data_IF_538753740641
#
_entry.id   IF_538753740641
#
_cell.length_a   1.000
_cell.length_b   1.000
_cell.length_c   1.000
_cell.angle_alpha   90.00
_cell.angle_beta   90.00
_cell.angle_gamma   90.00
#
_symmetry.space_group_name_H-M   'P 1'
#
loop_
_entity.id
_entity.type
_entity.pdbx_description
1 polymer ?
#
# COMPACT_ATOMS: atom_id res chain seq x y z
N UNK A 1 -20.21 -16.76 -12.71
CA UNK A 1 -20.91 -16.92 -12.63
C UNK A 1 -21.40 -18.29 -12.10
N UNK A 2 -21.60 -17.52 -10.79
CA UNK A 2 -22.27 -19.31 -9.98
C UNK A 2 -23.68 -19.60 -10.41
N UNK A 3 -23.82 -20.64 -11.40
CA UNK A 3 -25.04 -20.99 -11.69
C UNK A 3 -25.58 -21.80 -10.30
N UNK A 4 -26.39 -20.98 -9.71
CA UNK A 4 -27.52 -21.99 -8.33
C UNK A 4 -28.24 -22.60 -9.14
N UNK A 5 -27.98 -23.96 -8.62
CA UNK A 5 -28.90 -25.36 -9.18
C UNK A 5 -29.80 -24.91 -7.93
N UNK A 6 -30.91 -24.36 -7.88
CA UNK A 6 -32.30 -24.67 -7.18
C UNK A 6 -32.70 -25.90 -8.06
N UNK A 7 -32.45 -27.28 -6.86
CA UNK A 7 -32.85 -27.71 -6.78
C UNK A 7 -34.69 -28.11 -6.89
N UNK A 8 -35.32 -28.06 -7.60
CA UNK A 8 -36.92 -28.10 -7.45
C UNK A 8 -37.21 -28.81 -6.14
N UNK A 9 -37.91 -28.35 -5.09
CA UNK A 9 -38.53 -29.35 -4.08
C UNK A 9 -40.03 -29.48 -4.69
N UNK A 10 -39.95 -30.40 -5.39
CA UNK A 10 -41.38 -30.84 -5.96
C UNK A 10 -41.82 -32.26 -5.55
N UNK A 11 -42.66 -32.57 -5.16
CA UNK A 11 -43.64 -33.06 -5.27
C UNK A 11 -43.12 -35.22 -4.25
N UNK A 12 -43.18 -34.49 -3.28
CA UNK A 12 -43.54 -35.57 -2.74
C UNK A 12 -45.37 -35.85 -2.88
N UNK A 13 -45.61 -37.03 -3.70
CA UNK A 13 -46.66 -38.02 -3.68
C UNK A 13 -47.05 -38.22 -2.41
N UNK A 14 -48.30 -37.61 -1.70
CA UNK A 14 -48.38 -38.21 -0.93
C UNK A 14 -49.87 -39.23 -1.13
N UNK A 15 -49.15 -40.53 -1.62
CA UNK A 15 -49.67 -41.83 -1.65
C UNK A 15 -50.39 -41.98 -0.37
N UNK A 16 -51.86 -42.42 -0.37
CA UNK A 16 -52.56 -42.54 0.67
C UNK A 16 -51.91 -44.10 1.30
N UNK A 17 -51.28 -43.68 2.63
CA UNK A 17 -50.76 -44.68 3.23
C UNK A 17 -50.19 -44.34 4.40
N UNK A 18 -50.51 -44.73 5.64
CA UNK A 18 -50.08 -44.32 7.20
C UNK A 18 -48.28 -44.00 7.12
N UNK A 19 -47.81 -42.48 6.75
CA UNK A 19 -46.19 -42.76 7.05
C UNK A 19 -46.24 -43.12 8.34
N UNK A 20 -44.87 -44.33 8.31
CA UNK A 20 -44.49 -44.37 9.72
C UNK A 20 -43.55 -43.51 10.21
N UNK A 21 -43.00 -43.50 11.67
CA UNK A 21 -42.39 -42.44 12.43
C UNK A 21 -41.33 -42.49 11.94
N UNK A 22 -40.53 -43.25 11.37
CA UNK A 22 -39.57 -43.68 10.62
C UNK A 22 -39.01 -42.48 9.99
N UNK A 23 -40.47 -42.56 8.28
CA UNK A 23 -40.37 -41.93 7.41
C UNK A 23 -40.28 -40.29 7.39
N UNK A 24 -40.74 -40.24 8.68
CA UNK A 24 -41.60 -38.69 9.37
C UNK A 24 -39.92 -37.95 9.73
N UNK A 25 -39.26 -38.81 10.39
CA UNK A 25 -37.87 -38.71 11.36
C UNK A 25 -37.09 -38.16 10.03
N UNK A 26 -37.08 -39.26 8.75
CA UNK A 26 -35.95 -38.88 8.03
C UNK A 26 -36.17 -37.09 6.74
N UNK A 27 -37.64 -37.35 6.78
CA UNK A 27 -38.45 -36.16 6.45
C UNK A 27 -37.99 -34.63 7.01
N UNK A 28 -37.49 -34.80 8.23
CA UNK A 28 -37.67 -33.64 9.46
C UNK A 28 -35.98 -33.37 9.16
N UNK A 29 -35.29 -34.64 9.44
CA UNK A 29 -33.96 -34.63 9.55
C UNK A 29 -32.82 -33.75 8.70
N UNK A 30 -33.47 -34.54 7.78
CA UNK A 30 -32.50 -34.24 6.34
C UNK A 30 -32.28 -32.35 5.79
N UNK A 31 -33.61 -31.77 6.08
CA UNK A 31 -33.72 -30.18 5.52
C UNK A 31 -33.04 -29.82 6.89
N UNK A 32 -33.00 -30.41 8.08
CA UNK A 32 -32.00 -29.65 9.03
C UNK A 32 -30.66 -30.23 8.93
N UNK A 33 -30.49 -30.89 8.88
CA UNK A 33 -28.95 -31.27 8.72
C UNK A 33 -28.39 -30.41 7.51
N UNK A 34 -29.14 -30.27 6.25
CA UNK A 34 -28.72 -29.22 5.52
C UNK A 34 -28.51 -28.11 5.79
N UNK A 35 -29.69 -27.46 6.37
CA UNK A 35 -29.74 -25.61 7.11
C UNK A 35 -28.48 -25.70 7.71
N UNK A 36 -28.45 -26.78 8.84
CA UNK A 36 -27.06 -26.70 10.21
C UNK A 36 -25.62 -26.32 9.12
N UNK A 37 -25.40 -27.52 8.43
CA UNK A 37 -24.50 -27.53 7.26
C UNK A 37 -23.93 -25.83 6.27
N UNK A 38 -25.11 -25.67 6.02
CA UNK A 38 -25.30 -24.40 5.14
C UNK A 38 -24.84 -23.56 5.88
N UNK A 39 -25.50 -23.10 7.49
CA UNK A 39 -24.89 -22.01 8.39
C UNK A 39 -23.54 -21.93 8.38
N UNK A 40 -23.17 -23.27 8.97
CA UNK A 40 -21.88 -23.23 9.01
C UNK A 40 -20.59 -22.92 7.62
N UNK A 41 -21.46 -23.66 6.54
CA UNK A 41 -20.35 -23.09 5.55
C UNK A 41 -20.12 -21.60 5.01
N UNK A 42 -21.36 -21.16 5.33
CA UNK A 42 -21.38 -19.47 4.99
C UNK A 42 -20.86 -18.84 6.04
N UNK A 43 -20.71 -19.61 7.34
CA UNK A 43 -19.90 -18.72 8.75
C UNK A 43 -18.67 -18.93 8.42
N UNK A 44 -17.98 -20.14 7.91
CA UNK A 44 -16.64 -20.45 7.72
C UNK A 44 -15.90 -19.20 6.10
N UNK A 45 -16.67 -19.27 5.44
CA UNK A 45 -16.50 -18.26 4.20
C UNK A 45 -16.77 -17.11 4.84
N UNK A 46 -17.30 -16.79 5.33
CA UNK A 46 -17.08 -15.32 6.12
C UNK A 46 -16.05 -14.75 6.61
N UNK A 47 -15.78 -15.77 7.84
CA UNK A 47 -14.40 -15.79 8.27
C UNK A 47 -13.46 -15.61 7.18
N UNK A 48 -13.19 -16.49 6.22
CA UNK A 48 -12.16 -16.19 5.38
C UNK A 48 -12.06 -15.22 4.65
N UNK A 49 -13.29 -14.43 4.35
CA UNK A 49 -13.62 -12.95 3.74
C UNK A 49 -13.30 -12.21 4.54
N UNK A 50 -13.41 -12.10 5.91
CA UNK A 50 -13.01 -11.11 6.79
C UNK A 50 -11.50 -11.28 7.08
N UNK A 51 -10.61 -12.48 6.85
CA UNK A 51 -9.15 -12.10 7.24
C UNK A 51 -8.57 -11.83 6.32
N UNK A 52 -8.96 -12.24 5.07
CA UNK A 52 -8.21 -12.15 3.80
C UNK A 52 -8.54 -10.20 3.33
N UNK A 53 -10.06 -9.86 3.55
CA UNK A 53 -9.99 -8.41 3.51
C UNK A 53 -9.35 -7.67 4.31
N UNK A 54 -9.47 -7.97 5.82
CA UNK A 54 -8.18 -7.11 6.49
C UNK A 54 -6.67 -7.32 6.38
N UNK A 55 -5.77 -8.53 6.05
CA UNK A 55 -4.44 -9.10 5.17
C UNK A 55 -4.66 -8.04 4.20
N UNK A 56 -5.33 -7.73 3.23
CA UNK A 56 -5.50 -6.83 1.96
C UNK A 56 -5.40 -5.71 2.19
N UNK A 57 -5.97 -4.92 3.17
CA UNK A 57 -6.22 -3.59 3.62
C UNK A 57 -4.84 -3.72 4.47
N UNK A 58 -4.10 -4.28 5.56
CA UNK A 58 -2.98 -4.25 5.83
C UNK A 58 -1.64 -4.00 4.98
N UNK A 59 -1.73 -4.88 3.96
CA UNK A 59 -0.81 -4.92 2.59
C UNK A 59 -1.38 -3.69 1.82
N UNK A 60 -2.14 -3.11 1.54
CA UNK A 60 -2.54 -1.87 1.40
C UNK A 60 -1.88 -0.68 1.89
N UNK A 61 -1.83 -0.81 3.10
CA UNK A 61 -1.41 0.33 4.00
C UNK A 61 -0.10 0.11 3.78
N UNK A 62 0.76 -0.55 4.37
CA UNK A 62 2.08 -0.62 4.05
C UNK A 62 2.32 -0.32 2.97
N UNK A 63 2.05 -0.91 1.53
CA UNK A 63 2.23 -0.45 0.66
C UNK A 63 2.57 1.30 0.06
N UNK A 64 1.24 2.05 0.87
CA UNK A 64 1.04 3.67 0.44
C UNK A 64 2.14 4.13 1.22
N UNK A 65 2.33 3.58 2.57
CA UNK A 65 3.55 3.93 3.95
C UNK A 65 4.79 4.15 3.21
N UNK A 66 5.25 2.74 2.31
CA UNK A 66 6.42 2.83 1.18
C UNK A 66 6.46 3.35 0.49
N UNK A 67 5.20 3.49 -0.30
CA UNK A 67 5.47 4.88 -1.44
C UNK A 67 5.56 6.09 -0.97
N UNK A 68 5.17 6.42 -0.24
CA UNK A 68 4.70 7.83 1.00
C UNK A 68 6.25 8.12 1.47
N UNK A 69 7.01 7.29 1.69
CA UNK A 69 8.19 7.37 2.01
C UNK A 69 9.31 7.59 0.59
N UNK A 70 9.46 6.81 -0.06
CA UNK A 70 9.99 6.77 -1.10
C UNK A 70 10.09 7.48 -2.39
N UNK A 71 8.90 7.88 -2.38
CA UNK A 71 8.29 8.94 -3.30
C UNK A 71 7.70 10.65 -3.24
N UNK A 72 7.89 10.27 -1.80
CA UNK A 72 7.09 11.22 -1.07
C UNK A 72 5.32 11.41 -1.34
N UNK A 73 4.77 12.24 -0.85
CA UNK A 73 3.16 12.38 -0.76
C UNK A 73 2.32 12.92 -2.48
N UNK A 74 3.39 13.62 -3.06
CA UNK A 74 2.37 14.19 -3.76
C UNK A 74 2.57 12.95 -5.15
N UNK A 75 4.06 12.24 -5.05
CA UNK A 75 3.82 10.96 -6.31
C UNK A 75 3.11 10.25 -6.13
N UNK A 76 3.33 10.01 -4.64
CA UNK A 76 2.85 8.53 -4.38
C UNK A 76 1.21 8.44 -4.35
N UNK A 77 0.47 10.06 -4.32
CA UNK A 77 -0.92 9.63 -4.53
C UNK A 77 -1.09 9.60 -5.86
N UNK A 78 -0.24 9.98 -7.14
CA UNK A 78 -0.55 10.39 -8.45
C UNK A 78 -0.21 8.82 -9.29
N UNK A 79 0.90 7.94 -8.48
CA UNK A 79 0.77 6.54 -8.78
C UNK A 79 -0.44 5.71 -8.56
N UNK A 80 -0.99 6.07 -7.13
CA UNK A 80 -2.28 5.36 -6.91
C UNK A 80 -3.51 5.66 -7.45
N UNK A 81 -3.63 6.87 -7.93
CA UNK A 81 -4.76 7.14 -8.75
C UNK A 81 -4.69 7.14 -10.13
N UNK A 82 -3.57 7.23 -10.57
CA UNK A 82 -3.34 6.50 -12.10
C UNK A 82 -3.46 5.17 -12.36
N UNK A 83 -3.62 4.33 -11.30
CA UNK A 83 -3.22 2.79 -11.14
C UNK A 83 -2.35 2.45 -11.93
N UNK A 84 -1.19 2.80 -11.31
CA UNK A 84 -0.18 2.51 -11.82
C UNK A 84 0.53 2.78 -13.59
N UNK A 85 -0.29 3.45 -14.55
CA UNK A 85 0.24 4.01 -15.09
C UNK A 85 0.50 5.18 -15.40
N UNK A 86 2.24 4.98 -15.06
CA UNK A 86 3.33 6.11 -15.18
C UNK A 86 3.68 6.78 -16.56
N UNK A 87 2.43 7.62 -17.05
CA UNK A 87 2.61 8.43 -17.99
C UNK A 87 3.56 9.74 -17.44
N UNK A 88 4.88 9.92 -18.50
CA UNK A 88 5.82 10.45 -18.50
C UNK A 88 5.54 11.86 -18.58
N UNK A 89 5.63 13.23 -18.02
CA UNK A 89 5.46 14.57 -18.43
C UNK A 89 6.93 15.18 -18.88
N UNK A 90 7.07 16.10 -20.08
CA UNK A 90 7.94 16.88 -20.09
C UNK A 90 8.25 17.96 -19.58
N UNK A 91 8.59 18.55 -18.04
CA UNK A 91 8.52 19.37 -17.59
C UNK A 91 10.29 20.17 -17.21
N UNK A 92 10.31 21.53 -17.43
CA UNK A 92 11.49 22.14 -16.98
C UNK A 92 11.61 21.80 -15.36
N UNK A 93 12.84 21.58 -15.07
CA UNK A 93 13.43 21.41 -13.92
C UNK A 93 14.61 22.17 -13.07
N UNK A 94 14.84 22.52 -11.89
CA UNK A 94 16.02 22.47 -11.24
C UNK A 94 16.69 21.24 -10.35
N UNK A 95 17.91 20.96 -10.57
CA UNK A 95 18.29 19.87 -10.29
C UNK A 95 19.62 20.29 -9.37
N UNK A 96 19.97 20.27 -8.05
CA UNK A 96 21.17 20.10 -7.08
C UNK A 96 21.14 19.05 -6.70
N UNK A 97 22.67 18.76 -6.91
CA UNK A 97 23.66 17.61 -6.44
C UNK A 97 24.16 18.48 -5.29
N UNK A 98 24.20 17.76 -3.83
CA UNK A 98 24.93 18.38 -2.80
C UNK A 98 25.69 16.86 -2.32
N UNK A 99 27.33 17.08 -1.56
CA UNK A 99 28.11 16.05 -1.39
C UNK A 99 28.97 16.81 -0.01
N UNK A 100 29.20 16.14 0.17
CA UNK A 100 30.53 15.89 1.94
C UNK A 100 31.51 16.13 1.26
N UNK A 101 32.64 16.85 1.66
CA UNK A 101 33.52 17.32 1.05
C UNK A 101 34.65 16.23 2.25
N UNK A 102 35.61 15.69 1.22
CA UNK A 102 36.11 14.86 1.76
C UNK A 102 35.78 13.67 3.00
N UNK A 103 34.50 13.34 2.12
CA UNK A 103 33.20 12.18 3.26
C UNK A 103 34.35 11.20 3.93
N UNK A 104 34.89 10.64 2.73
CA UNK A 104 36.23 9.23 3.04
C UNK A 104 36.63 9.38 4.02
N UNK A 105 37.51 10.44 3.46
CA UNK A 105 38.39 10.53 4.69
C UNK A 105 38.33 11.00 6.04
N UNK A 106 36.75 11.22 6.44
CA UNK A 106 35.95 11.94 7.81
C UNK A 106 35.67 10.78 8.14
N UNK A 107 34.67 9.62 7.57
CA UNK A 107 34.26 8.25 7.89
C UNK A 107 35.56 7.51 8.20
N UNK A 108 36.53 7.45 7.46
CA UNK A 108 37.88 6.61 7.78
C UNK A 108 38.26 6.14 9.26
N UNK A 109 37.98 7.24 10.15
CA UNK A 109 38.53 7.01 11.11
C UNK A 109 37.19 7.16 12.25
N UNK A 110 36.01 7.11 12.07
CA UNK A 110 35.24 6.92 12.65
C UNK A 110 34.22 5.46 12.85
N UNK A 111 33.85 4.61 13.82
CA UNK A 111 33.11 3.40 14.12
C UNK A 111 31.83 3.75 13.56
N UNK A 112 31.37 2.39 12.67
CA UNK A 112 30.28 2.26 11.71
C UNK A 112 28.93 3.26 12.32
N UNK A 113 28.48 2.89 13.56
CA UNK A 113 27.84 3.60 14.38
C UNK A 113 27.38 5.05 13.94
N UNK A 114 29.16 5.64 14.75
CA UNK A 114 28.98 7.33 14.57
C UNK A 114 29.15 7.67 13.36
N UNK A 115 29.37 7.05 11.95
CA UNK A 115 29.27 7.47 11.01
C UNK A 115 28.04 7.39 10.19
N UNK A 116 27.27 6.06 10.72
CA UNK A 116 25.74 6.48 10.55
C UNK A 116 24.76 7.18 11.11
N UNK A 117 25.38 7.90 12.22
CA UNK A 117 25.00 9.35 13.29
C UNK A 117 24.93 10.46 12.50
N UNK A 118 26.04 10.26 12.18
CA UNK A 118 27.05 11.52 11.77
C UNK A 118 25.91 11.71 9.81
N UNK A 119 25.95 10.98 9.46
CA UNK A 119 24.81 10.95 7.92
C UNK A 119 23.39 11.48 8.31
N UNK A 120 23.04 10.70 9.34
CA UNK A 120 21.42 10.98 9.68
C UNK A 120 21.31 12.10 10.13
N UNK A 121 22.61 13.03 10.65
CA UNK A 121 22.46 14.39 11.85
C UNK A 121 22.08 15.29 10.13
N UNK A 122 23.46 14.61 9.33
CA UNK A 122 23.71 15.46 8.06
C UNK A 122 22.31 15.75 7.26
N UNK A 123 21.74 14.57 6.98
CA UNK A 123 20.74 14.47 6.08
C UNK A 123 19.49 14.63 6.37
N UNK A 124 19.37 15.27 8.07
CA UNK A 124 17.98 15.39 8.59
C UNK A 124 18.22 16.76 8.55
N UNK A 125 19.19 18.18 8.80
CA UNK A 125 19.58 19.20 9.11
C UNK A 125 19.25 19.40 6.98
N UNK A 126 19.56 18.82 5.83
CA UNK A 126 19.68 19.10 4.50
C UNK A 126 18.33 19.02 4.16
N UNK A 127 17.70 18.20 4.76
CA UNK A 127 15.64 17.87 4.76
C UNK A 127 15.14 18.87 5.00
N UNK A 128 15.51 19.66 6.21
CA UNK A 128 15.11 20.79 7.02
C UNK A 128 15.02 22.13 5.65
N UNK A 129 16.39 22.12 5.40
CA UNK A 129 16.54 23.28 4.58
C UNK A 129 16.00 23.02 3.13
N UNK A 130 15.91 22.00 2.43
CA UNK A 130 15.55 21.88 1.27
C UNK A 130 13.97 21.54 0.84
N UNK A 131 13.17 21.29 2.23
CA UNK A 131 12.08 21.22 2.68
C UNK A 131 11.21 22.91 2.80
N UNK A 132 12.26 23.82 3.09
CA UNK A 132 11.76 25.20 3.95
C UNK A 132 11.93 25.91 2.28
N UNK A 133 12.53 25.56 1.22
CA UNK A 133 12.65 25.67 0.07
C UNK A 133 11.48 24.91 -0.99
N UNK A 134 11.02 24.36 -0.77
CA UNK A 134 9.80 23.55 -1.29
C UNK A 134 11.11 22.57 -2.53
N UNK A 135 12.06 22.06 -1.99
CA UNK A 135 12.57 20.92 -2.78
C UNK A 135 12.43 19.96 -2.61
N UNK A 136 12.07 18.62 -3.28
CA UNK A 136 12.08 17.35 -3.52
C UNK A 136 13.21 16.58 -3.76
N UNK A 137 13.47 16.03 -2.42
CA UNK A 137 15.07 14.28 -2.37
C UNK A 137 14.41 13.70 -3.09
N UNK A 138 14.60 13.17 -4.08
CA UNK A 138 14.99 12.16 -5.31
C UNK A 138 15.55 11.38 -4.90
N UNK A 139 16.56 11.41 -4.29
CA UNK A 139 17.72 9.91 -4.51
C UNK A 139 18.76 10.82 -3.08
N UNK A 140 19.62 9.21 -2.14
CA UNK A 140 20.36 9.50 -1.60
C UNK A 140 21.21 8.57 -2.12
N UNK A 141 22.63 9.35 -2.63
CA UNK A 141 23.88 8.33 -3.48
C UNK A 141 25.02 8.54 -2.29
N UNK A 142 24.90 7.36 -1.38
CA UNK A 142 26.01 7.60 -0.67
C UNK A 142 25.59 8.82 0.30
N UNK A 143 27.18 9.62 0.49
CA UNK A 143 26.85 10.97 0.84
C UNK A 143 26.50 12.35 0.20
N UNK A 144 25.83 11.81 -0.70
CA UNK A 144 25.18 12.75 -1.83
C UNK A 144 23.91 13.43 -1.45
N UNK A 145 23.01 14.30 -1.94
CA UNK A 145 21.84 14.22 -1.74
C UNK A 145 21.57 14.83 -3.15
N UNK A 146 20.27 14.45 -3.99
CA UNK A 146 19.90 14.81 -5.29
C UNK A 146 18.38 15.10 -5.43
N UNK A 147 18.71 16.54 -5.44
CA UNK A 147 17.09 17.02 -5.25
C UNK A 147 16.57 17.66 -6.85
N UNK A 148 15.26 17.93 -6.81
CA UNK A 148 14.57 18.59 -7.98
C UNK A 148 14.26 19.61 -7.46
N UNK A 149 13.43 20.80 -8.05
CA UNK A 149 12.94 21.55 -7.92
C UNK A 149 11.80 21.72 -9.08
N UNK A 150 10.70 22.03 -9.15
CA UNK A 150 9.60 22.13 -9.97
C UNK A 150 9.10 21.08 -10.92
N UNK A 151 9.41 19.79 -10.10
CA UNK A 151 8.93 18.83 -9.87
C UNK A 151 8.74 17.71 -8.68
N UNK A 152 7.75 17.02 -8.34
CA UNK A 152 5.91 16.86 -8.93
C UNK A 152 5.44 18.32 -8.69
N UNK A 153 5.28 18.79 -7.81
CA UNK A 153 4.88 19.95 -7.41
C UNK A 153 5.37 21.26 -8.21
N UNK A 154 4.70 21.72 -9.12
CA UNK A 154 5.08 22.88 -9.76
C UNK A 154 5.60 23.94 -8.76
N UNK A 155 6.75 24.67 -8.52
CA UNK A 155 7.27 25.63 -8.27
C UNK A 155 7.69 26.81 -9.21
N UNK A 156 7.14 28.04 -9.04
CA UNK A 156 7.66 29.20 -9.71
C UNK A 156 9.19 29.90 -9.17
N UNK A 157 9.53 29.81 -10.01
CA UNK A 157 11.30 30.37 -10.28
C UNK A 157 12.02 29.71 -9.29
N UNK A 158 11.82 28.20 -9.44
CA UNK A 158 12.08 27.06 -9.66
C UNK A 158 13.67 27.15 -9.62
N UNK A 159 14.43 28.02 -10.40
CA UNK A 159 15.75 28.29 -10.70
C UNK A 159 16.31 29.17 -9.96
N UNK A 160 15.86 30.07 -8.97
CA UNK A 160 15.89 31.23 -8.28
C UNK A 160 16.43 30.66 -6.91
N UNK A 161 14.93 29.37 -6.84
CA UNK A 161 14.48 28.80 -5.16
C UNK A 161 15.99 27.70 -5.10
N UNK A 162 16.19 26.87 -6.39
CA UNK A 162 17.04 26.21 -5.94
C UNK A 162 18.49 26.48 -6.01
N UNK A 163 18.80 27.92 -6.11
CA UNK A 163 20.47 28.82 -6.26
C UNK A 163 20.26 29.29 -4.46
N UNK A 164 19.11 29.62 -4.07
CA UNK A 164 18.49 29.95 -2.58
C UNK A 164 18.95 28.75 -1.43
N UNK A 165 18.59 27.46 -1.93
CA UNK A 165 18.30 26.58 -1.00
C UNK A 165 20.56 26.12 -1.42
N UNK A 166 21.01 25.95 -2.57
CA UNK A 166 22.41 25.76 -2.15
C UNK A 166 23.37 27.00 -1.65
N UNK A 167 22.88 28.28 -1.14
CA UNK A 167 23.86 28.92 -0.20
C UNK A 167 23.07 28.99 0.87
#
# INVERSE_FOLDING_TARGET
AVIGTTVPFSIVILSEGNMTVDQLAYLLAIPSIFLVVNKRSREIDFRKDFFQNKELESNRQLMQKTLKRYFGETLSEKILDDQGDLKGDNIWVSILFTDIASYSTIIEHMSPETAVKFLNEYFSSMHDVIDKYEGQIINYIGDSVMVVFGAPKKVENHEIISVKCAI
#
